data_IF_245376611479
#
_entry.id   IF_245376611479
#
_cell.length_a   1.000
_cell.length_b   1.000
_cell.length_c   1.000
_cell.angle_alpha   90.00
_cell.angle_beta   90.00
_cell.angle_gamma   90.00
#
_symmetry.space_group_name_H-M   'P 1'
#
loop_
_entity.id
_entity.type
_entity.pdbx_description
1 polymer ?
#
# COMPACT_ATOMS: atom_id res chain seq x y z
N UNK A 1 18.39 4.64 -8.56
CA UNK A 1 18.91 5.51 -8.12
C UNK A 1 20.99 5.52 -8.08
N UNK A 2 21.57 6.29 -8.66
CA UNK A 2 22.88 6.30 -8.80
C UNK A 2 23.59 6.93 -7.54
N UNK A 3 25.09 6.66 -7.54
CA UNK A 3 25.47 6.36 -6.44
C UNK A 3 26.05 8.45 -5.78
N UNK A 4 25.74 9.25 -6.79
CA UNK A 4 26.51 10.24 -6.72
C UNK A 4 24.86 11.30 -5.65
N UNK A 5 23.59 10.41 -6.57
CA UNK A 5 22.63 10.58 -6.21
C UNK A 5 21.92 10.25 -4.24
N UNK A 6 22.58 8.68 -4.59
CA UNK A 6 22.26 8.12 -2.91
C UNK A 6 23.23 8.78 -1.55
N UNK A 7 24.85 9.49 -2.35
CA UNK A 7 25.37 10.24 -0.97
C UNK A 7 24.74 11.06 -0.74
N UNK A 8 24.10 12.00 -1.77
CA UNK A 8 23.64 13.26 -1.69
C UNK A 8 22.56 12.84 -0.83
N UNK A 9 21.64 11.96 -0.85
CA UNK A 9 20.38 12.01 -0.24
C UNK A 9 21.16 11.79 1.65
N UNK A 10 21.87 10.93 1.75
CA UNK A 10 22.65 10.51 2.97
C UNK A 10 22.91 11.67 3.79
N UNK A 11 24.24 12.59 2.82
CA UNK A 11 24.40 13.91 3.42
C UNK A 11 23.43 14.69 3.52
N UNK A 12 22.69 14.43 3.68
CA UNK A 12 20.87 15.88 3.44
C UNK A 12 19.92 15.41 4.30
N UNK A 13 20.24 14.01 4.78
CA UNK A 13 18.62 13.09 5.16
C UNK A 13 18.17 14.13 6.16
N UNK A 14 18.73 15.04 7.10
CA UNK A 14 18.24 15.61 8.47
C UNK A 14 17.44 17.14 7.91
N UNK A 15 18.14 17.43 6.66
CA UNK A 15 17.87 19.04 6.23
C UNK A 15 16.72 19.17 5.49
N UNK A 16 16.13 20.52 5.42
CA UNK A 16 15.20 21.10 4.92
C UNK A 16 15.18 20.93 3.40
N UNK A 17 13.88 20.16 2.99
CA UNK A 17 13.96 19.84 1.78
C UNK A 17 13.65 20.98 0.92
N UNK A 18 12.95 21.81 1.75
CA UNK A 18 12.25 23.17 0.92
C UNK A 18 13.77 23.93 0.68
N UNK A 19 14.67 23.83 1.73
CA UNK A 19 15.74 24.90 1.28
C UNK A 19 16.94 23.87 0.25
N UNK A 20 16.70 23.07 0.14
CA UNK A 20 17.49 21.98 -0.53
C UNK A 20 16.90 22.28 -1.83
N UNK A 21 15.88 22.29 -2.21
CA UNK A 21 15.54 22.70 -3.33
C UNK A 21 15.76 23.78 -4.26
N UNK A 22 16.34 25.31 -3.13
CA UNK A 22 16.39 26.12 -3.94
C UNK A 22 18.09 26.71 -3.90
N UNK A 23 18.84 25.45 -3.50
CA UNK A 23 20.14 25.11 -3.43
C UNK A 23 20.82 24.59 -4.88
N UNK A 24 21.42 25.67 -5.42
CA UNK A 24 22.12 25.30 -6.89
C UNK A 24 23.42 24.36 -6.54
N UNK A 25 22.60 23.08 -7.25
CA UNK A 25 23.23 21.58 -7.16
C UNK A 25 24.39 21.88 -8.36
N UNK A 26 25.88 21.77 -7.91
CA UNK A 26 26.95 21.82 -8.84
C UNK A 26 27.15 20.34 -9.57
N UNK A 27 27.12 19.42 -8.99
CA UNK A 27 27.26 18.11 -9.76
C UNK A 27 25.80 17.70 -10.56
N UNK A 28 26.39 17.60 -11.78
CA UNK A 28 24.89 16.96 -12.67
C UNK A 28 24.98 15.65 -12.56
N UNK A 29 25.69 14.76 -11.88
CA UNK A 29 25.49 13.80 -11.99
C UNK A 29 24.07 13.13 -10.73
N UNK A 30 23.81 14.26 -10.04
CA UNK A 30 22.83 14.30 -8.77
C UNK A 30 21.03 14.62 -9.57
N UNK A 31 20.45 13.64 -9.54
CA UNK A 31 19.23 13.80 -9.62
C UNK A 31 18.74 14.74 -8.55
N UNK A 32 18.40 15.61 -8.93
CA UNK A 32 18.18 16.60 -7.68
C UNK A 32 16.42 16.10 -7.27
N UNK A 33 15.39 16.20 -8.31
CA UNK A 33 14.26 15.94 -7.43
C UNK A 33 13.88 14.72 -6.80
N UNK A 34 14.37 13.49 -7.82
CA UNK A 34 14.52 12.19 -6.93
C UNK A 34 15.42 12.21 -5.82
N UNK A 35 16.27 12.94 -5.29
CA UNK A 35 16.77 13.09 -4.31
C UNK A 35 16.01 13.69 -2.96
N UNK A 36 15.53 14.62 -3.47
CA UNK A 36 14.41 15.75 -2.37
C UNK A 36 13.54 14.53 -2.07
N UNK A 37 12.75 13.35 -3.51
CA UNK A 37 12.34 12.67 -2.82
C UNK A 37 11.97 11.66 -1.71
N UNK A 38 13.70 11.52 -2.38
CA UNK A 38 13.82 10.23 -1.02
C UNK A 38 14.11 10.71 0.21
N UNK A 39 14.93 12.18 0.38
CA UNK A 39 14.72 12.51 1.89
C UNK A 39 13.42 12.96 2.35
N UNK A 40 12.85 13.63 1.65
CA UNK A 40 11.32 13.84 2.00
C UNK A 40 10.66 12.32 2.79
N UNK A 41 10.41 11.64 2.21
CA UNK A 41 10.11 9.71 2.49
C UNK A 41 10.72 9.33 3.06
N UNK A 42 11.94 9.42 3.64
CA UNK A 42 12.71 8.85 5.01
C UNK A 42 12.38 9.94 5.71
N UNK A 43 11.82 10.86 6.14
CA UNK A 43 12.01 12.04 7.30
C UNK A 43 9.97 11.40 7.45
N UNK A 44 10.11 11.86 6.21
CA UNK A 44 8.04 11.22 7.35
C UNK A 44 7.99 9.86 7.67
N UNK A 45 8.60 8.92 6.68
CA UNK A 45 8.87 7.37 7.37
C UNK A 45 9.46 7.01 8.96
N UNK A 46 10.28 8.50 9.21
CA UNK A 46 11.04 7.23 10.86
C UNK A 46 10.02 8.22 11.93
N UNK A 47 8.82 8.87 11.54
CA UNK A 47 7.11 8.70 12.26
C UNK A 47 6.36 8.24 11.60
N UNK A 48 5.98 7.59 10.34
CA UNK A 48 4.78 7.28 10.08
C UNK A 48 5.30 5.47 9.78
N UNK A 49 6.47 4.75 9.52
CA UNK A 49 6.67 3.75 9.26
C UNK A 49 8.03 3.70 9.36
N UNK A 50 8.21 3.60 10.28
CA UNK A 50 9.82 3.53 11.59
C UNK A 50 10.54 2.52 11.19
N UNK A 51 10.00 0.98 11.09
CA UNK A 51 10.36 -0.38 10.40
C UNK A 51 10.81 -0.16 8.67
N UNK A 52 10.16 0.66 8.39
CA UNK A 52 11.01 0.93 6.97
C UNK A 52 12.44 1.56 6.76
N UNK A 53 11.72 2.66 7.85
CA UNK A 53 13.11 3.93 8.09
C UNK A 53 14.20 2.93 8.71
N UNK A 54 14.50 2.45 9.11
CA UNK A 54 15.63 1.82 9.53
C UNK A 54 16.54 0.79 8.64
N UNK A 55 16.09 1.24 7.13
CA UNK A 55 16.61 0.11 6.31
C UNK A 55 16.53 1.21 5.00
N UNK A 56 18.11 1.39 5.04
CA UNK A 56 18.93 2.37 3.89
C UNK A 56 18.28 1.86 2.63
N UNK A 57 17.93 0.68 1.92
CA UNK A 57 17.90 0.34 0.98
C UNK A 57 16.67 0.60 0.27
N UNK A 58 15.73 0.97 1.49
CA UNK A 58 14.07 1.77 0.95
C UNK A 58 14.66 2.51 -0.10
N UNK A 59 13.63 2.54 -0.89
CA UNK A 59 13.31 4.02 -1.58
C UNK A 59 11.61 4.16 -1.42
N UNK A 60 11.50 5.38 -1.53
CA UNK A 60 10.01 6.40 -0.93
C UNK A 60 9.57 6.75 -2.82
N UNK A 61 7.96 7.01 -2.81
CA UNK A 61 7.35 7.63 -3.79
C UNK A 61 7.39 8.81 -3.49
N UNK A 62 7.04 9.71 -4.45
CA UNK A 62 6.69 10.97 -5.01
C UNK A 62 5.87 11.04 -3.09
N UNK A 63 5.91 12.52 -2.65
CA UNK A 63 5.43 12.71 -1.62
C UNK A 63 3.47 12.31 -1.31
N UNK A 64 2.81 12.58 -2.30
CA UNK A 64 1.61 12.70 -2.24
C UNK A 64 1.03 10.84 -1.60
N UNK A 65 1.97 10.08 -2.62
CA UNK A 65 1.31 8.23 -1.51
C UNK A 65 2.21 8.07 -0.61
N UNK A 66 2.83 8.90 -0.02
CA UNK A 66 3.75 8.72 1.37
C UNK A 66 2.54 9.42 2.82
N UNK A 67 1.42 10.39 1.94
CA UNK A 67 0.70 11.10 2.54
C UNK A 67 -0.53 9.67 2.84
N UNK A 68 -0.77 9.31 1.68
CA UNK A 68 -1.78 8.47 1.72
C UNK A 68 -1.85 6.85 2.15
N UNK A 69 -0.58 6.22 2.67
CA UNK A 69 0.13 5.19 2.89
C UNK A 69 -0.65 5.14 4.11
N UNK A 70 -1.06 3.56 4.82
CA UNK A 70 -1.13 3.77 6.21
C UNK A 70 0.14 3.68 7.24
N UNK A 71 -0.37 4.20 8.34
CA UNK A 71 0.54 4.35 9.21
C UNK A 71 0.99 3.32 9.60
N UNK A 72 2.28 2.90 10.34
CA UNK A 72 2.76 1.35 10.59
C UNK A 72 2.06 0.55 11.83
N UNK A 73 1.71 1.62 12.71
CA UNK A 73 0.41 1.28 13.66
C UNK A 73 -0.83 0.56 13.04
N UNK A 74 -1.21 0.99 12.45
CA UNK A 74 -2.65 0.64 11.28
C UNK A 74 -2.22 -0.44 10.49
N UNK A 75 -1.03 -0.69 9.95
CA UNK A 75 -0.90 -1.85 9.18
C UNK A 75 -0.24 -3.13 9.81
N UNK A 76 0.10 -2.86 11.01
CA UNK A 76 0.41 -4.30 12.38
C UNK A 76 -0.79 -4.38 12.68
N UNK A 77 -1.74 -3.50 12.84
CA UNK A 77 -2.74 -3.78 13.69
C UNK A 77 -3.34 -4.71 12.53
N UNK A 78 -3.72 -4.47 11.46
CA UNK A 78 -4.71 -5.33 10.11
C UNK A 78 -3.74 -6.87 10.27
N UNK A 79 -2.29 -6.39 10.21
CA UNK A 79 -1.59 -7.70 9.90
C UNK A 79 -1.83 -8.59 11.31
N UNK A 80 -2.21 -8.26 12.75
CA UNK A 80 -2.54 -8.96 13.32
C UNK A 80 -4.30 -9.43 13.69
N UNK A 81 -5.20 -9.09 12.96
CA UNK A 81 -6.39 -9.45 12.65
C UNK A 81 -6.70 -10.48 11.85
N UNK A 82 -5.50 -10.49 10.55
CA UNK A 82 -5.44 -11.22 9.85
C UNK A 82 -5.26 -12.59 10.06
N UNK A 83 -4.54 -13.00 11.34
CA UNK A 83 -3.61 -14.24 11.89
C UNK A 83 -5.15 -15.03 12.61
N UNK A 84 -5.92 -13.86 13.55
CA UNK A 84 -6.89 -14.22 13.86
C UNK A 84 -8.36 -14.73 13.23
N UNK A 85 -8.38 -14.18 11.59
CA UNK A 85 -9.43 -14.40 11.12
C UNK A 85 -9.50 -16.02 10.25
N UNK A 86 -8.19 -16.62 10.59
CA UNK A 86 -8.08 -18.33 9.97
C UNK A 86 -6.84 -18.72 10.18
N UNK A 87 -7.19 -20.15 10.52
CA UNK A 87 -5.89 -20.97 11.52
C UNK A 87 -4.83 -21.44 10.45
N UNK A 88 -5.25 -21.28 9.09
CA UNK A 88 -4.38 -21.45 7.85
C UNK A 88 -4.53 -20.71 6.79
N UNK A 89 -3.26 -20.37 6.50
CA UNK A 89 -3.07 -19.56 5.23
C UNK A 89 -2.87 -20.02 4.10
N UNK A 90 -2.59 -20.42 3.01
CA UNK A 90 -2.56 -21.19 1.94
C UNK A 90 -1.93 -19.55 0.90
N UNK A 91 -2.85 -18.62 0.73
CA UNK A 91 -2.93 -17.37 -0.24
C UNK A 91 -3.30 -16.40 0.19
N UNK A 92 -2.61 -14.95 0.21
CA UNK A 92 -3.32 -14.07 0.82
C UNK A 92 -3.44 -13.06 -0.80
N UNK A 93 -3.96 -12.23 -1.12
CA UNK A 93 -3.97 -11.33 -1.94
C UNK A 93 -4.26 -9.65 -1.97
N UNK A 94 -3.00 -8.80 -1.99
CA UNK A 94 -3.88 -7.68 -1.60
C UNK A 94 -4.00 -6.76 -3.43
N UNK A 95 -5.54 -6.36 -3.40
CA UNK A 95 -5.61 -6.17 -4.80
C UNK A 95 -5.62 -4.73 -5.06
N UNK A 96 -5.31 -3.91 -3.77
CA UNK A 96 -5.30 -2.47 -3.77
C UNK A 96 -3.53 -1.95 -3.08
N UNK A 97 -2.60 -2.43 -3.83
CA UNK A 97 -1.18 -2.29 -3.25
C UNK A 97 -0.79 -1.27 -2.88
N UNK A 98 -1.06 -0.37 -3.59
CA UNK A 98 -0.20 1.24 -3.14
C UNK A 98 0.69 1.67 -3.04
N UNK A 99 1.56 2.35 -1.53
CA UNK A 99 2.61 2.01 -1.50
C UNK A 99 3.38 0.49 -0.83
N UNK A 100 2.10 -0.26 -0.53
CA UNK A 100 2.74 -1.52 -0.10
C UNK A 100 3.15 -1.76 1.64
N UNK A 101 2.60 -0.60 2.02
CA UNK A 101 3.08 -0.80 3.37
C UNK A 101 2.10 -1.88 4.43
N UNK A 102 0.82 -1.63 3.80
CA UNK A 102 -0.03 -2.59 4.57
C UNK A 102 -0.05 -4.48 4.28
N UNK A 103 0.19 -4.51 3.11
CA UNK A 103 1.53 -5.68 2.24
C UNK A 103 2.23 -6.16 3.06
N UNK A 104 3.27 -5.21 3.25
CA UNK A 104 4.65 -6.03 3.94
C UNK A 104 4.42 -6.35 4.91
N UNK A 105 3.48 -5.73 5.83
CA UNK A 105 3.52 -5.75 7.51
C UNK A 105 2.75 -7.27 7.87
N UNK A 106 1.57 -7.36 6.61
CA UNK A 106 0.86 -8.64 6.75
C UNK A 106 1.56 -9.63 6.57
N UNK A 107 1.99 -9.80 5.22
CA UNK A 107 3.23 -10.32 4.58
C UNK A 107 4.78 -11.52 5.27
N UNK A 108 5.01 -10.21 5.93
CA UNK A 108 6.12 -10.59 6.91
C UNK A 108 5.18 -11.55 8.14
N UNK A 109 4.05 -11.08 8.55
CA UNK A 109 3.41 -12.39 9.34
C UNK A 109 2.80 -14.06 9.07
N UNK A 110 3.43 -13.94 7.37
CA UNK A 110 2.66 -15.30 7.14
C UNK A 110 3.64 -15.84 6.13
N UNK A 111 4.74 -16.22 6.79
CA UNK A 111 6.39 -16.63 6.16
C UNK A 111 6.09 -17.82 5.16
N UNK A 112 4.48 -18.64 5.56
CA UNK A 112 4.28 -20.24 4.85
C UNK A 112 3.20 -19.69 3.90
N UNK A 113 2.49 -18.57 3.67
CA UNK A 113 1.88 -18.20 2.54
C UNK A 113 2.17 -17.51 1.65
N UNK A 114 2.08 -17.66 0.54
CA UNK A 114 1.96 -17.17 -0.80
C UNK A 114 1.40 -15.97 -0.77
N UNK A 115 2.07 -14.67 -1.01
CA UNK A 115 1.42 -13.33 -1.02
C UNK A 115 1.47 -12.43 -2.53
N UNK A 116 0.07 -12.02 -2.92
CA UNK A 116 0.24 -11.69 -4.16
C UNK A 116 -0.14 -10.15 -3.51
N UNK A 117 0.82 -9.18 -4.30
CA UNK A 117 0.57 -7.72 -4.52
C UNK A 117 -0.19 -7.37 -5.48
N UNK A 118 -0.77 -6.50 -5.77
CA UNK A 118 -1.43 -6.03 -7.18
C UNK A 118 -1.48 -4.53 -7.43
N UNK A 119 -0.78 -3.95 -8.16
CA UNK A 119 -1.29 -2.51 -8.00
C UNK A 119 -1.23 -2.08 -9.49
N UNK A 120 -2.16 -1.10 -10.28
CA UNK A 120 -1.94 -0.49 -11.58
C UNK A 120 -0.89 0.20 -12.18
N UNK A 121 -0.39 0.97 -11.04
CA UNK A 121 0.95 1.97 -11.35
C UNK A 121 1.97 1.44 -11.25
N UNK A 122 2.75 1.30 -12.49
CA UNK A 122 3.99 0.38 -12.64
C UNK A 122 5.02 0.92 -11.93
N UNK A 123 5.26 2.35 -11.66
CA UNK A 123 6.11 3.05 -10.79
C UNK A 123 5.94 2.38 -9.30
N UNK A 124 4.57 2.01 -8.81
CA UNK A 124 4.81 1.53 -7.34
C UNK A 124 4.73 -0.06 -7.73
N UNK A 125 4.58 -0.04 -8.32
CA UNK A 125 4.98 -1.77 -8.57
C UNK A 125 6.42 -1.91 -8.68
N UNK A 126 7.03 -1.52 -9.37
CA UNK A 126 8.70 -1.36 -9.27
C UNK A 126 9.06 -1.29 -7.73
N UNK A 127 8.70 -0.90 -7.31
CA UNK A 127 9.08 0.35 -5.68
C UNK A 127 9.08 -0.70 -4.68
N UNK A 128 7.53 -1.25 -4.70
CA UNK A 128 7.35 -2.49 -4.36
C UNK A 128 8.35 -3.58 -4.07
N UNK A 129 8.49 -3.92 -5.64
CA UNK A 129 9.35 -5.53 -5.92
C UNK A 129 10.71 -5.19 -5.42
N UNK A 130 11.39 -3.16 -5.63
CA UNK A 130 12.71 -3.40 -4.70
C UNK A 130 12.40 -3.53 -3.26
N UNK A 131 11.66 -2.33 -2.53
CA UNK A 131 10.90 -2.89 -1.15
C UNK A 131 11.18 -3.74 -0.48
N UNK A 132 10.51 -4.56 -1.05
CA UNK A 132 9.65 -6.33 -0.59
C UNK A 132 11.15 -7.33 -0.36
N UNK A 133 11.63 -7.06 -1.52
CA UNK A 133 13.47 -7.55 -1.04
C UNK A 133 14.12 -7.20 -0.45
N UNK A 134 14.18 -5.30 -0.60
CA UNK A 134 15.14 -5.00 0.94
C UNK A 134 14.47 -5.50 2.16
N UNK A 135 13.62 -5.70 2.59
CA UNK A 135 12.59 -5.64 3.73
C UNK A 135 12.91 -7.96 3.71
N UNK A 136 13.33 -8.29 2.89
CA UNK A 136 13.71 -9.95 3.07
C UNK A 136 12.61 -10.72 2.79
N UNK A 137 11.59 -9.91 2.48
CA UNK A 137 9.83 -10.65 1.74
C UNK A 137 10.10 -11.70 0.60
N UNK A 138 10.97 -12.96 0.82
CA UNK A 138 10.66 -13.70 0.07
C UNK A 138 9.48 -14.73 -0.48
N UNK A 139 8.04 -14.74 0.06
CA UNK A 139 7.04 -15.20 -0.40
C UNK A 139 5.91 -14.02 -0.96
N UNK A 140 6.43 -13.54 -1.38
CA UNK A 140 5.80 -12.06 -1.73
C UNK A 140 5.70 -11.99 -3.93
N UNK A 141 4.74 -12.28 -4.31
CA UNK A 141 4.72 -11.36 -6.11
C UNK A 141 4.10 -10.50 -6.05
N UNK A 142 4.70 -9.65 -7.07
CA UNK A 142 4.33 -8.10 -7.86
C UNK A 142 3.65 -8.15 -8.83
N UNK A 143 2.11 -8.26 -9.16
CA UNK A 143 1.34 -7.66 -9.91
C UNK A 143 1.44 -6.87 -10.43
N UNK A 144 1.86 -6.46 -11.62
CA UNK A 144 1.49 -4.87 -12.40
C UNK A 144 -0.09 -5.46 -12.91
N UNK A 145 -0.99 -4.84 -12.43
CA UNK A 145 -2.49 -4.93 -13.22
C UNK A 145 -3.49 -4.24 -12.47
N UNK A 146 -4.52 -4.20 -13.34
CA UNK A 146 -6.02 -3.41 -12.38
C UNK A 146 -6.40 -4.46 -11.24
N UNK A 147 -6.78 -4.35 -10.53
CA UNK A 147 -6.96 -5.14 -9.32
C UNK A 147 -8.56 -5.92 -9.39
N UNK A 148 -9.47 -5.17 -10.11
CA UNK A 148 -10.76 -5.92 -10.47
C UNK A 148 -10.37 -6.83 -11.70
N UNK A 149 -10.08 -6.71 -12.83
CA UNK A 149 -8.89 -7.20 -13.91
C UNK A 149 -8.47 -8.72 -13.34
N UNK A 150 -7.62 -8.69 -12.09
CA UNK A 150 -6.64 -9.74 -11.95
C UNK A 150 -7.77 -10.72 -11.06
N UNK A 151 -8.83 -9.90 -9.88
CA UNK A 151 -10.12 -10.47 -9.65
C UNK A 151 -10.78 -11.64 -9.98
N UNK A 152 -11.03 -11.26 -11.19
CA UNK A 152 -12.03 -11.83 -12.58
C UNK A 152 -10.92 -12.99 -12.89
N UNK A 153 -9.81 -13.30 -12.58
CA UNK A 153 -8.89 -14.49 -13.66
C UNK A 153 -8.26 -14.77 -12.09
N UNK A 154 -8.80 -14.67 -10.95
CA UNK A 154 -8.20 -15.37 -9.47
C UNK A 154 -9.64 -16.77 -9.54
N UNK A 155 -8.65 -17.60 -9.25
CA UNK A 155 -9.49 -18.94 -8.74
C UNK A 155 -10.07 -18.71 -6.92
N UNK A 156 -9.14 -18.55 -6.29
CA UNK A 156 -9.35 -18.73 -4.97
C UNK A 156 -8.36 -18.07 -4.29
N UNK A 157 -8.58 -17.46 -3.53
CA UNK A 157 -7.64 -17.14 -1.79
C UNK A 157 -8.05 -17.08 -0.47
N UNK A 158 -7.00 -17.37 0.00
CA UNK A 158 -7.61 -17.53 1.69
C UNK A 158 -7.79 -16.17 2.03
N UNK A 159 -7.16 -14.92 1.78
CA UNK A 159 -7.66 -13.69 2.16
C UNK A 159 -7.47 -12.71 0.92
N UNK A 160 -8.32 -12.28 0.62
CA UNK A 160 -8.36 -11.16 -0.26
C UNK A 160 -8.42 -9.93 0.25
N UNK A 161 -7.50 -9.05 0.32
CA UNK A 161 -7.60 -7.73 0.79
C UNK A 161 -8.09 -6.25 -0.03
N UNK A 162 -8.29 -5.32 0.59
CA UNK A 162 -8.78 -4.41 -0.45
C UNK A 162 -9.21 -3.05 0.63
N UNK A 163 -8.30 -1.82 0.26
CA UNK A 163 -8.09 -0.48 0.33
C UNK A 163 -9.03 0.64 -0.34
N UNK A 164 -10.13 0.13 -0.88
CA UNK A 164 -10.72 1.06 -2.11
C UNK A 164 -10.51 2.74 -2.13
N UNK A 165 -9.83 3.35 -2.62
CA UNK A 165 -9.70 4.91 -2.71
C UNK A 165 -11.17 5.39 -3.06
N UNK A 166 -11.45 6.34 -2.07
CA UNK A 166 -12.42 7.37 -2.49
C UNK A 166 -12.39 7.89 -3.85
N UNK A 167 -13.62 7.60 -4.55
CA UNK A 167 -13.77 8.97 -5.80
C UNK A 167 -14.09 10.40 -5.60
N UNK A 168 -13.11 10.94 -5.70
CA UNK A 168 -13.04 12.46 -6.46
C UNK A 168 -13.57 13.07 -7.01
N UNK A 169 -15.13 12.18 -7.73
CA UNK A 169 -15.52 13.19 -9.15
C UNK A 169 -15.70 14.44 -9.25
N UNK A 170 -16.19 15.04 -8.33
CA UNK A 170 -16.74 16.31 -8.24
C UNK A 170 -17.08 17.21 -7.00
N UNK A 171 -15.32 16.92 -6.43
CA UNK A 171 -15.07 18.19 -5.11
C UNK A 171 -16.05 18.12 -3.76
N UNK A 172 -16.75 16.66 -4.00
CA UNK A 172 -18.07 17.30 -2.65
C UNK A 172 -17.24 15.38 -1.67
N UNK A 173 -17.82 15.57 -0.50
CA UNK A 173 -17.29 15.12 0.63
C UNK A 173 -17.99 13.47 -0.08
N UNK A 174 -17.70 12.61 -0.24
CA UNK A 174 -18.28 10.85 -0.51
C UNK A 174 -18.76 10.39 1.01
N UNK A 175 -19.82 9.81 1.43
CA UNK A 175 -19.72 9.32 2.55
C UNK A 175 -20.06 7.77 2.47
N UNK A 176 -20.64 7.44 1.05
CA UNK A 176 -21.03 6.10 0.88
C UNK A 176 -20.02 4.89 0.55
N UNK A 177 -19.70 3.90 0.57
CA UNK A 177 -19.38 2.49 0.39
C UNK A 177 -19.26 3.07 -1.25
N UNK A 178 -20.45 2.73 -2.13
CA UNK A 178 -20.36 2.72 -3.55
C UNK A 178 -19.29 3.51 -3.63
N UNK A 179 -19.19 4.78 -3.36
CA UNK A 179 -18.21 5.79 -4.23
C UNK A 179 -16.74 5.50 -3.67
N UNK A 180 -16.43 4.22 -3.60
CA UNK A 180 -15.06 3.68 -3.53
C UNK A 180 -14.57 3.17 -4.73
N UNK A 181 -13.74 3.11 -5.17
CA UNK A 181 -12.71 2.60 -6.30
C UNK A 181 -11.70 1.49 -5.69
N UNK A 182 -12.09 0.32 -5.99
CA UNK A 182 -13.01 -0.23 -6.88
C UNK A 182 -14.50 -0.35 -5.75
N UNK A 183 -15.60 0.02 -6.64
CA UNK A 183 -16.61 -0.20 -6.18
C UNK A 183 -16.68 -1.75 -5.52
N UNK A 184 -16.55 -1.88 -4.34
CA UNK A 184 -17.16 -3.40 -3.37
C UNK A 184 -18.45 -3.78 -3.28
N UNK A 185 -19.00 -2.98 -3.74
CA UNK A 185 -20.68 -3.62 -3.85
C UNK A 185 -20.78 -4.12 -4.62
N UNK A 186 -20.28 -3.85 -5.76
CA UNK A 186 -20.36 -4.68 -7.32
C UNK A 186 -19.66 -5.94 -7.41
N UNK A 187 -18.60 -5.72 -6.46
CA UNK A 187 -17.41 -7.07 -6.37
C UNK A 187 -17.89 -7.60 -5.09
N UNK A 188 -18.78 -7.17 -4.45
CA UNK A 188 -19.05 -8.20 -2.98
C UNK A 188 -19.61 -10.02 -3.29
N UNK A 189 -20.13 -9.96 -4.54
CA UNK A 189 -20.25 -11.41 -4.40
C UNK A 189 -19.58 -12.45 -5.22
N UNK A 190 -18.35 -11.55 -5.76
CA UNK A 190 -17.17 -12.72 -6.33
C UNK A 190 -16.25 -13.05 -5.74
N UNK A 191 -16.04 -11.50 -4.75
CA UNK A 191 -14.94 -11.15 -4.10
C UNK A 191 -15.64 -12.53 -2.63
N UNK A 192 -16.65 -13.24 -2.43
CA UNK A 192 -16.97 -13.86 -1.37
C UNK A 192 -17.18 -15.30 -1.81
N UNK A 193 -16.99 -15.39 -3.32
CA UNK A 193 -17.14 -16.47 -3.92
C UNK A 193 -15.84 -17.12 -3.86
N UNK A 194 -14.48 -16.12 -3.76
CA UNK A 194 -13.29 -16.47 -4.53
C UNK A 194 -12.33 -16.24 -3.17
N UNK A 195 -12.72 -16.24 -2.01
CA UNK A 195 -11.90 -16.11 -0.57
C UNK A 195 -12.74 -16.84 0.82
N UNK A 196 -11.78 -17.23 1.39
CA UNK A 196 -12.53 -17.84 2.89
C UNK A 196 -12.68 -16.43 3.46
N UNK A 197 -11.63 -15.14 3.30
CA UNK A 197 -12.04 -13.87 4.13
C UNK A 197 -11.74 -13.10 3.25
N UNK A 198 -12.91 -11.87 3.40
CA UNK A 198 -12.57 -10.61 2.54
C UNK A 198 -12.33 -9.83 3.82
N UNK A 199 -11.45 -9.05 3.73
CA UNK A 199 -10.99 -7.86 4.33
C UNK A 199 -11.02 -6.65 4.22
N UNK A 200 -11.58 -5.39 4.27
CA UNK A 200 -11.70 -4.22 3.75
C UNK A 200 -11.20 -3.74 4.58
N UNK A 201 -10.50 -2.45 4.09
CA UNK A 201 -10.13 -1.37 5.13
C UNK A 201 -10.87 -0.17 4.05
N UNK A 202 -11.96 0.10 5.16
CA UNK A 202 -12.58 1.57 4.98
C UNK A 202 -12.61 3.23 5.86
N UNK A 203 -12.51 4.13 4.82
CA UNK A 203 -12.33 4.92 5.52
C UNK A 203 -13.42 5.14 6.91
N UNK A 204 -12.10 5.73 7.92
CA UNK A 204 -13.27 6.14 9.14
C UNK A 204 -14.37 7.76 8.75
N UNK A 205 -14.41 8.33 7.25
CA UNK A 205 -15.30 9.05 7.30
C UNK A 205 -16.38 8.76 6.41
N UNK A 206 -16.52 7.40 6.14
CA UNK A 206 -17.66 6.52 5.98
C UNK A 206 -18.94 6.12 6.84
N UNK A 207 -19.54 6.25 6.93
CA UNK A 207 -21.38 5.47 7.80
C UNK A 207 -20.76 4.16 7.75
N UNK A 208 -20.09 3.63 8.68
CA UNK A 208 -19.88 2.45 9.03
C UNK A 208 -21.34 1.40 8.95
N UNK A 209 -22.19 2.06 9.89
CA UNK A 209 -23.49 0.87 9.76
C UNK A 209 -24.74 1.00 8.67
N UNK A 210 -24.42 2.11 7.64
CA UNK A 210 -24.94 1.90 6.29
C UNK A 210 -23.90 1.08 5.59
N UNK A 211 -22.77 0.78 5.78
CA UNK A 211 -21.73 -0.05 4.76
C UNK A 211 -21.98 -1.61 5.45
N UNK A 212 -22.30 -1.44 6.88
CA UNK A 212 -22.19 -3.00 6.65
C UNK A 212 -23.67 -3.47 6.47
N UNK A 213 -24.86 -2.71 6.44
CA UNK A 213 -26.28 -3.22 5.84
C UNK A 213 -26.23 -3.01 4.50
N UNK A 214 -25.14 -2.36 3.68
CA UNK A 214 -25.10 -2.43 2.21
C UNK A 214 -24.58 -3.82 1.70
N UNK A 215 -23.74 -4.22 2.60
CA UNK A 215 -22.52 -5.57 2.35
C UNK A 215 -23.32 -6.97 2.35
N UNK A 216 -24.11 -6.27 4.00
CA UNK A 216 -24.49 -7.86 4.27
C UNK A 216 -26.04 -7.81 3.55
N UNK A 217 -27.00 -6.89 2.76
CA UNK A 217 -28.00 -7.02 1.85
C UNK A 217 -29.11 -8.26 3.00
N UNK A 218 -29.91 -6.88 3.36
CA UNK A 218 -31.06 -7.08 4.35
C UNK A 218 -31.71 -7.90 3.67
N UNK A 219 -31.83 -9.38 4.07
CA UNK A 219 -32.72 -10.48 4.06
C UNK A 219 -32.21 -12.10 3.58
N UNK A 220 -30.83 -12.12 3.21
CA UNK A 220 -29.94 -13.25 3.33
C UNK A 220 -29.41 -13.67 4.63
#
# INVERSE_FOLDING_TARGET
MNQATREFVFQHADDDVRQLALKKVKNPEIDLPLALDQIKGRQTARTKIPTWAQHDGILYPSHLSMEQCSSEKTARYKAKLIRHLTDSFASFVDLTGGLGVDFSMMASTLPACSCVYVEQQATLCDLARHNFQTLGLSNTEVVHADGVEFLHQLDHASVIFLDPARRNSHGGRTYAIGDCTPDVLLLRDELLQKADVVMLKLSPMLDWHEAVRLLNREGE
#
